data_IF_404088852365
#
_entry.id   IF_404088852365
#
_cell.length_a   1.000
_cell.length_b   1.000
_cell.length_c   1.000
_cell.angle_alpha   90.00
_cell.angle_beta   90.00
_cell.angle_gamma   90.00
#
_symmetry.space_group_name_H-M   'P 1'
#
loop_
_entity.id
_entity.type
_entity.pdbx_description
1 polymer ?
#
# COMPACT_ATOMS: atom_id res chain seq x y z
N UNK A 1 -24.21 -4.23 22.26
CA UNK A 1 -25.01 -3.81 21.69
C UNK A 1 -24.44 -2.26 21.22
N UNK A 2 -24.66 -1.53 20.00
CA UNK A 2 -24.57 -0.20 20.12
C UNK A 2 -26.29 0.59 20.37
N UNK A 3 -25.78 1.40 21.23
CA UNK A 3 -27.12 1.85 21.78
C UNK A 3 -27.76 3.09 20.52
N UNK A 4 -28.52 3.34 20.25
CA UNK A 4 -29.11 4.65 18.79
C UNK A 4 -28.63 5.97 19.62
N UNK A 5 -28.67 5.86 21.07
CA UNK A 5 -28.63 7.28 21.94
C UNK A 5 -27.29 8.08 21.07
N UNK A 6 -25.70 6.79 20.82
CA UNK A 6 -25.05 7.38 20.38
C UNK A 6 -24.46 7.50 18.86
N UNK A 7 -26.01 7.48 17.99
CA UNK A 7 -25.90 7.85 16.60
C UNK A 7 -25.79 8.83 16.27
N UNK A 8 -24.75 9.61 15.79
CA UNK A 8 -24.89 11.42 15.53
C UNK A 8 -25.29 11.03 13.99
N UNK A 9 -26.53 12.03 13.73
CA UNK A 9 -27.17 11.96 12.98
C UNK A 9 -26.82 13.73 12.47
N UNK A 10 -26.42 13.82 11.20
CA UNK A 10 -26.16 15.82 10.95
C UNK A 10 -25.73 15.52 9.43
N UNK A 11 -25.58 17.20 9.33
CA UNK A 11 -25.31 17.62 8.22
C UNK A 11 -23.44 17.20 7.07
N UNK A 12 -22.70 16.47 8.36
CA UNK A 12 -21.31 16.08 7.67
C UNK A 12 -21.81 15.07 7.02
N UNK A 13 -21.46 14.44 5.77
CA UNK A 13 -21.35 13.79 4.44
C UNK A 13 -20.21 12.24 5.26
N UNK A 14 -21.60 11.51 5.20
CA UNK A 14 -21.15 10.20 5.47
C UNK A 14 -20.90 8.71 4.65
N UNK A 15 -19.92 8.04 4.32
CA UNK A 15 -19.99 7.26 3.46
C UNK A 15 -21.05 5.88 3.54
N UNK A 16 -21.47 5.33 2.73
CA UNK A 16 -22.61 4.15 3.49
C UNK A 16 -21.95 3.32 2.78
N UNK A 17 -21.29 2.72 3.93
CA UNK A 17 -20.03 1.11 4.03
C UNK A 17 -20.99 0.30 4.85
N UNK A 18 -22.05 0.64 5.56
CA UNK A 18 -22.90 0.33 6.36
C UNK A 18 -23.83 0.72 6.26
N UNK A 19 -24.91 0.04 7.24
CA UNK A 19 -26.04 0.62 7.17
C UNK A 19 -26.68 1.71 8.57
N UNK A 20 -25.82 1.48 9.19
CA UNK A 20 -26.54 2.13 10.62
C UNK A 20 -26.72 3.78 10.68
N UNK A 21 -26.36 4.42 9.64
CA UNK A 21 -27.59 5.45 9.78
C UNK A 21 -28.57 5.48 9.21
N UNK A 22 -28.99 4.64 8.49
CA UNK A 22 -29.85 4.49 7.22
C UNK A 22 -31.32 3.45 8.01
N UNK A 23 -32.40 4.63 7.84
CA UNK A 23 -33.53 4.58 9.02
C UNK A 23 -34.24 3.18 7.73
N UNK A 24 -34.34 4.16 6.57
CA UNK A 24 -35.22 3.04 5.57
C UNK A 24 -34.11 3.04 3.99
N UNK A 25 -34.56 1.56 3.39
CA UNK A 25 -34.29 1.75 1.83
C UNK A 25 -35.45 0.67 1.33
N UNK A 26 -35.66 1.08 0.04
CA UNK A 26 -36.98 0.51 -0.66
C UNK A 26 -36.59 0.34 -2.35
N UNK A 27 -36.88 -0.37 -2.87
CA UNK A 27 -36.57 -0.77 -4.34
C UNK A 27 -35.00 -0.55 -4.59
N UNK A 28 -34.18 -0.85 -3.72
CA UNK A 28 -32.74 -0.61 -3.89
C UNK A 28 -31.74 -1.92 -3.47
N UNK A 29 -30.54 -2.16 -4.20
CA UNK A 29 -29.51 -3.03 -3.77
C UNK A 29 -28.41 -2.18 -3.80
N UNK A 30 -28.04 -2.89 -2.73
CA UNK A 30 -26.85 -2.14 -2.73
C UNK A 30 -25.68 -3.10 -3.26
N UNK A 31 -24.52 -2.36 -4.09
CA UNK A 31 -24.05 -3.41 -4.95
C UNK A 31 -22.57 -2.63 -4.37
N UNK A 32 -21.33 -3.83 -4.13
CA UNK A 32 -19.98 -3.65 -3.71
C UNK A 32 -18.87 -3.69 -4.93
N UNK A 33 -18.60 -2.79 -5.66
CA UNK A 33 -18.00 -3.02 -6.96
C UNK A 33 -16.41 -3.54 -6.85
N UNK A 34 -16.79 -4.75 -7.13
CA UNK A 34 -14.94 -5.66 -6.97
C UNK A 34 -14.32 -5.03 -8.42
N UNK A 35 -12.59 -4.60 -7.66
CA UNK A 35 -12.29 -4.20 -7.96
C UNK A 35 -11.83 -5.07 -9.23
N UNK A 36 -11.39 -4.46 -10.40
CA UNK A 36 -11.15 -5.04 -11.64
C UNK A 36 -9.40 -5.37 -11.52
N UNK A 37 -9.09 -6.53 -11.79
CA UNK A 37 -7.12 -6.81 -11.93
C UNK A 37 -7.05 -5.94 -12.95
N UNK A 38 -5.89 -5.02 -12.77
CA UNK A 38 -5.27 -4.53 -14.20
C UNK A 38 -4.28 -5.51 -14.75
N UNK A 39 -4.34 -6.30 -15.66
CA UNK A 39 -3.00 -7.12 -16.08
C UNK A 39 -2.99 -8.16 -15.18
N UNK A 40 -1.27 -8.96 -15.38
CA UNK A 40 -1.08 -9.81 -14.70
C UNK A 40 -0.01 -9.75 -13.85
N UNK A 41 0.55 -8.47 -14.29
CA UNK A 41 2.25 -8.84 -13.34
C UNK A 41 1.66 -7.39 -12.61
N UNK A 42 2.90 -7.09 -11.75
CA UNK A 42 2.80 -6.23 -10.57
C UNK A 42 2.86 -4.69 -11.47
N UNK A 43 2.29 -3.49 -11.27
CA UNK A 43 2.42 -2.40 -12.03
C UNK A 43 3.29 -1.29 -11.17
N UNK A 44 4.24 -1.98 -10.07
CA UNK A 44 5.74 -1.14 -9.89
C UNK A 44 6.27 -2.48 -9.65
N UNK A 45 7.56 -2.31 -10.69
CA UNK A 45 8.26 -3.08 -11.09
C UNK A 45 9.60 -2.70 -10.15
N UNK A 46 10.76 -3.83 -9.85
CA UNK A 46 12.18 -3.29 -9.57
C UNK A 46 12.60 -2.86 -10.50
N UNK A 47 12.60 -1.62 -11.27
CA UNK A 47 13.83 -1.29 -12.74
C UNK A 47 14.62 -0.04 -12.59
N UNK A 48 14.92 0.66 -10.85
CA UNK A 48 15.57 1.58 -10.94
C UNK A 48 16.44 0.75 -10.22
N UNK A 49 18.09 1.51 -10.49
CA UNK A 49 18.94 0.87 -9.48
C UNK A 49 19.03 0.62 -8.24
N UNK A 50 18.72 1.68 -7.46
CA UNK A 50 18.88 1.67 -5.50
C UNK A 50 17.27 0.88 -5.58
N UNK A 51 17.19 -0.02 -6.05
CA UNK A 51 15.70 -1.22 -5.62
C UNK A 51 16.68 -2.23 -5.57
N UNK A 52 16.39 -2.80 -4.21
CA UNK A 52 17.07 -3.95 -3.67
C UNK A 52 15.29 -5.01 -3.74
N UNK A 53 14.81 -4.95 -2.49
CA UNK A 53 13.71 -5.38 -2.54
C UNK A 53 12.19 -4.74 -2.05
N UNK A 54 11.86 -4.60 -3.00
CA UNK A 54 10.28 -4.07 -3.74
C UNK A 54 9.45 -4.47 -2.20
N UNK A 55 8.88 -3.71 -0.93
CA UNK A 55 7.61 -4.27 -0.09
C UNK A 55 6.88 -3.00 -0.46
N UNK A 56 5.23 -3.82 -0.82
CA UNK A 56 4.28 -3.29 -0.43
C UNK A 56 3.20 -3.98 0.36
N UNK A 57 3.45 -3.25 1.66
CA UNK A 57 2.42 -4.03 2.71
C UNK A 57 1.53 -2.95 2.77
N UNK A 58 0.46 -3.62 3.89
CA UNK A 58 -0.94 -3.26 4.08
C UNK A 58 -1.03 -1.67 4.99
N UNK A 59 0.49 -1.37 5.34
CA UNK A 59 0.61 -0.59 6.54
C UNK A 59 1.02 0.70 6.17
N UNK A 60 1.51 0.93 5.07
CA UNK A 60 1.97 2.08 4.13
C UNK A 60 0.92 2.99 3.34
N UNK A 61 0.21 3.85 3.58
CA UNK A 61 -0.22 4.50 2.94
C UNK A 61 0.12 5.13 1.82
N UNK A 62 0.46 3.82 1.07
CA UNK A 62 0.93 4.22 -0.09
C UNK A 62 0.51 5.25 -1.21
N UNK A 63 -0.27 4.98 -1.83
CA UNK A 63 -1.03 6.07 -2.94
C UNK A 63 -1.74 6.79 -2.41
N UNK A 64 -1.98 7.62 -2.85
CA UNK A 64 -2.74 9.39 -2.70
C UNK A 64 -2.72 9.92 -4.40
N UNK A 65 -4.26 10.61 -4.24
CA UNK A 65 -4.66 11.08 -5.84
C UNK A 65 -4.15 13.05 -4.99
N UNK A 66 -3.19 13.26 -5.70
CA UNK A 66 -2.77 14.94 -5.04
C UNK A 66 -3.59 15.25 -6.10
N UNK A 67 -4.72 17.02 -5.50
CA UNK A 67 -5.41 17.60 -5.99
C UNK A 67 -4.53 18.78 -6.20
N UNK A 68 -3.29 19.27 -5.73
CA UNK A 68 -2.68 20.03 -6.39
C UNK A 68 -1.66 19.98 -7.22
N UNK A 69 -1.07 19.03 -8.23
CA UNK A 69 -0.99 18.34 -9.24
C UNK A 69 -1.18 17.27 -10.03
N UNK A 70 -2.63 16.84 -9.60
CA UNK A 70 -3.46 15.33 -10.20
C UNK A 70 -2.87 14.26 -10.48
N UNK A 71 -1.55 14.44 -9.62
CA UNK A 71 -1.05 13.35 -10.18
C UNK A 71 -1.10 12.28 -8.93
N UNK A 72 -1.19 10.64 -9.10
CA UNK A 72 -1.44 9.73 -8.75
C UNK A 72 0.34 9.59 -7.86
N UNK A 73 0.11 9.52 -6.17
CA UNK A 73 1.59 9.65 -5.86
C UNK A 73 1.83 8.34 -4.57
N UNK A 74 2.78 7.13 -5.26
CA UNK A 74 3.02 6.65 -4.34
C UNK A 74 4.50 6.38 -3.87
N UNK A 75 4.48 6.56 -2.18
CA UNK A 75 5.39 5.74 -1.68
C UNK A 75 5.80 4.30 -1.01
N UNK A 76 6.80 4.31 -1.45
CA UNK A 76 7.06 2.47 -0.95
C UNK A 76 8.41 1.96 -0.85
N UNK A 77 8.16 1.03 0.07
CA UNK A 77 9.25 0.71 1.28
C UNK A 77 10.46 0.13 -0.20
N UNK A 78 11.66 0.20 0.15
CA UNK A 78 12.51 -0.83 -0.08
C UNK A 78 13.88 -1.16 0.50
N UNK A 79 13.48 -2.40 1.22
CA UNK A 79 13.96 -3.11 2.31
C UNK A 79 16.18 -3.75 1.29
N UNK A 80 17.13 -2.75 1.93
CA UNK A 80 18.43 -2.76 1.46
C UNK A 80 18.91 -4.51 2.42
N UNK A 81 18.61 -5.27 1.71
CA UNK A 81 19.34 -6.22 2.11
C UNK A 81 20.41 -6.84 0.96
N UNK A 82 21.93 -6.89 1.44
CA UNK A 82 22.49 -6.38 0.47
C UNK A 82 23.76 -7.86 0.95
N UNK A 83 23.37 -8.41 2.35
CA UNK A 83 24.31 -9.57 2.32
C UNK A 83 23.73 -11.03 2.35
N UNK A 84 23.75 -12.32 2.25
CA UNK A 84 23.38 -13.46 2.38
C UNK A 84 23.22 -13.37 4.08
N UNK A 85 24.03 -12.66 4.70
CA UNK A 85 23.73 -12.31 6.63
C UNK A 85 22.52 -11.20 6.76
N UNK A 86 22.22 -10.94 5.66
CA UNK A 86 20.90 -9.87 5.78
C UNK A 86 19.36 -10.93 5.84
N UNK A 87 19.69 -12.06 4.74
CA UNK A 87 18.55 -12.84 4.39
C UNK A 87 18.13 -13.25 5.89
N UNK A 88 16.49 -13.05 5.80
CA UNK A 88 16.00 -13.72 6.34
C UNK A 88 16.27 -15.38 6.76
N UNK A 89 16.47 -15.49 8.54
CA UNK A 89 16.35 -16.82 8.31
C UNK A 89 14.92 -17.35 8.50
N UNK A 90 15.32 -18.41 7.23
CA UNK A 90 13.76 -19.37 6.77
C UNK A 90 13.78 -20.34 7.93
N UNK A 91 13.34 -20.30 8.90
CA UNK A 91 12.62 -21.47 9.68
C UNK A 91 11.41 -22.09 9.28
N UNK A 92 11.36 -23.24 9.28
CA UNK A 92 10.60 -24.41 9.24
C UNK A 92 10.07 -24.86 10.23
N UNK A 93 8.22 -24.22 10.83
CA UNK A 93 7.99 -24.79 11.72
C UNK A 93 7.67 -26.60 12.14
N UNK A 94 7.40 -27.13 12.88
CA UNK A 94 7.11 -28.80 13.19
C UNK A 94 5.43 -28.70 12.03
N UNK A 95 4.06 -27.89 12.18
CA UNK A 95 3.78 -27.76 11.02
C UNK A 95 3.79 -27.73 9.26
N UNK A 96 4.60 -27.12 9.21
CA UNK A 96 5.48 -26.91 7.74
C UNK A 96 5.17 -25.49 7.45
N UNK A 97 5.09 -24.49 8.07
CA UNK A 97 5.19 -22.77 7.80
C UNK A 97 6.54 -22.57 7.89
N UNK A 98 6.71 -21.88 7.23
CA UNK A 98 8.24 -20.85 7.05
C UNK A 98 7.80 -19.60 7.82
N UNK A 99 8.58 -19.59 8.89
CA UNK A 99 8.94 -18.44 9.43
C UNK A 99 10.19 -17.67 9.09
N UNK A 100 10.18 -16.58 8.50
CA UNK A 100 11.08 -15.92 8.13
C UNK A 100 11.57 -15.07 9.25
N UNK A 101 12.67 -14.64 9.69
CA UNK A 101 13.49 -14.14 11.33
C UNK A 101 14.18 -12.91 9.92
N UNK A 102 13.77 -11.89 10.52
CA UNK A 102 13.82 -10.22 9.79
C UNK A 102 14.75 -9.71 10.83
N UNK A 103 15.57 -10.34 12.05
CA UNK A 103 16.26 -9.39 12.94
C UNK A 103 18.07 -9.06 12.52
N UNK A 104 18.27 -8.63 11.26
CA UNK A 104 19.48 -8.37 10.45
C UNK A 104 19.26 -7.12 10.75
N UNK A 105 20.46 -6.23 10.68
CA UNK A 105 20.84 -4.96 9.98
C UNK A 105 19.97 -4.24 8.62
N UNK A 106 18.57 -5.26 8.73
CA UNK A 106 17.81 -4.46 7.60
C UNK A 106 17.15 -3.01 7.89
N UNK A 107 18.54 -2.08 6.57
CA UNK A 107 17.95 -1.03 6.61
C UNK A 107 16.96 -0.73 5.72
N UNK A 108 15.87 -0.11 5.85
CA UNK A 108 14.67 0.29 5.53
C UNK A 108 14.73 1.55 4.48
N UNK A 109 14.56 1.57 3.27
CA UNK A 109 14.32 3.15 2.60
C UNK A 109 13.01 3.13 2.01
N UNK A 110 12.54 5.03 1.95
CA UNK A 110 11.42 4.82 1.21
C UNK A 110 11.44 5.58 -0.36
N UNK A 111 10.93 4.78 -0.72
CA UNK A 111 11.14 5.56 -2.29
C UNK A 111 10.07 6.14 -2.89
N UNK A 112 9.86 6.80 -3.73
CA UNK A 112 8.92 7.76 -4.23
C UNK A 112 8.55 7.19 -5.74
N UNK A 113 7.24 7.25 -6.24
CA UNK A 113 6.32 6.98 -7.37
C UNK A 113 5.09 8.01 -7.84
N UNK A 114 4.96 8.29 -9.12
CA UNK A 114 4.03 9.31 -10.07
C UNK A 114 3.32 8.22 -10.86
N UNK A 115 2.21 8.62 -10.79
CA UNK A 115 1.53 8.30 -12.06
C UNK A 115 0.13 9.62 -12.49
N UNK A 116 0.16 9.96 -13.53
CA UNK A 116 -1.39 10.35 -14.02
C UNK A 116 -2.15 9.55 -14.18
N UNK A 117 -2.42 8.48 -14.70
CA UNK A 117 -3.62 7.51 -14.45
C UNK A 117 -3.75 6.79 -13.52
N UNK A 118 -2.95 6.30 -12.78
CA UNK A 118 -2.66 5.44 -11.21
C UNK A 118 -2.55 4.21 -11.58
N UNK A 119 -2.02 3.49 -13.15
CA UNK A 119 -1.55 2.63 -13.85
C UNK A 119 -0.60 2.59 -14.13
N UNK A 120 0.39 3.39 -15.04
CA UNK A 120 1.62 4.04 -15.27
C UNK A 120 2.09 4.27 -14.38
N UNK A 121 3.45 3.84 -14.06
CA UNK A 121 4.41 4.91 -12.70
C UNK A 121 5.52 5.06 -13.08
N UNK A 122 6.18 6.51 -12.74
CA UNK A 122 7.64 6.95 -13.02
C UNK A 122 8.01 7.12 -11.78
N UNK A 123 9.43 7.23 -11.72
CA UNK A 123 10.26 6.91 -10.77
C UNK A 123 10.93 8.20 -10.75
N UNK A 124 10.63 9.08 -10.70
CA UNK A 124 11.87 10.35 -11.27
C UNK A 124 13.24 10.37 -9.88
N UNK A 125 14.27 10.75 -10.37
CA UNK A 125 15.06 10.92 -9.54
C UNK A 125 15.33 12.17 -8.87
N UNK A 126 15.09 11.99 -7.25
CA UNK A 126 14.68 13.48 -6.51
C UNK A 126 15.81 13.92 -6.24
N UNK A 127 17.37 13.66 -6.21
CA UNK A 127 18.49 13.73 -5.93
C UNK A 127 18.71 14.06 -4.20
N UNK A 128 17.89 13.28 -3.21
CA UNK A 128 18.08 13.18 -1.70
C UNK A 128 18.83 12.61 -0.87
N UNK A 129 19.29 11.36 -1.70
CA UNK A 129 20.21 10.38 -1.41
C UNK A 129 20.65 9.80 -2.05
N UNK A 130 22.30 9.62 -2.34
CA UNK A 130 23.41 9.03 -2.86
C UNK A 130 23.12 7.72 -2.63
N UNK A 131 23.05 6.93 -3.46
CA UNK A 131 23.25 4.69 -3.05
C UNK A 131 24.15 4.60 -4.58
N UNK A 132 25.19 3.66 -3.61
CA UNK A 132 26.67 3.37 -4.46
C UNK A 132 26.87 4.51 -5.84
N UNK A 133 27.06 5.66 -5.40
CA UNK A 133 27.39 6.56 -6.70
C UNK A 133 26.75 7.23 -7.34
N UNK A 134 25.69 6.89 -7.51
CA UNK A 134 24.38 7.83 -7.81
C UNK A 134 23.53 8.53 -6.77
#
# INVERSE_FOLDING_TARGET
MLDSSFLQIGSKPQFFIDDLVIESAQDMTRRHHKPQKVGDAPMIHRDQPWEKTIYISCNTWNVVHDPQDGLFKCWYENWMLDSAHDMPHQFRESDGKIIVDVHGEACSGVCYAQSADGVTWEKPEMDIVQIDGA
#
